data_IF_064497539031
#
_entry.id   IF_064497539031
#
_cell.length_a   1.000
_cell.length_b   1.000
_cell.length_c   1.000
_cell.angle_alpha   90.00
_cell.angle_beta   90.00
_cell.angle_gamma   90.00
#
_symmetry.space_group_name_H-M   'P 1'
#
loop_
_entity.id
_entity.type
_entity.pdbx_description
1 polymer ?
#
# COMPACT_ATOMS: atom_id res chain seq x y z
N UNK A 1 2.22 12.60 -22.19
CA UNK A 1 3.92 13.11 -21.90
C UNK A 1 3.82 11.75 -20.96
N UNK A 2 4.91 11.14 -20.72
CA UNK A 2 5.06 10.39 -19.28
C UNK A 2 5.46 10.85 -18.63
N UNK A 3 5.71 11.36 -17.39
CA UNK A 3 6.05 12.27 -17.00
C UNK A 3 7.63 11.91 -16.18
N UNK A 4 8.56 12.62 -16.50
CA UNK A 4 9.99 12.17 -16.06
C UNK A 4 9.97 11.70 -14.33
N UNK A 5 8.60 11.60 -13.83
CA UNK A 5 8.33 11.65 -12.27
C UNK A 5 8.68 9.91 -11.97
N UNK A 6 8.30 9.41 -13.27
CA UNK A 6 8.81 7.50 -13.04
C UNK A 6 9.75 7.37 -13.19
N UNK A 7 10.62 7.94 -13.64
CA UNK A 7 12.59 7.42 -13.94
C UNK A 7 13.02 7.66 -12.58
N UNK A 8 12.64 8.57 -11.23
CA UNK A 8 12.91 9.04 -10.46
C UNK A 8 13.10 8.26 -9.09
N UNK A 9 11.71 6.93 -9.21
CA UNK A 9 11.49 6.28 -8.47
C UNK A 9 11.89 4.95 -8.81
N UNK A 10 12.50 4.33 -7.74
CA UNK A 10 12.95 2.92 -7.62
C UNK A 10 11.44 1.99 -8.41
N UNK A 11 11.60 1.75 -9.94
CA UNK A 11 10.48 1.05 -10.50
C UNK A 11 11.34 -0.05 -11.40
N UNK A 12 10.49 -0.86 -12.07
CA UNK A 12 10.91 -1.63 -12.50
C UNK A 12 10.25 -0.63 -14.35
N UNK A 13 10.77 -0.49 -15.01
CA UNK A 13 10.44 -0.07 -16.80
C UNK A 13 10.85 -0.64 -17.39
N UNK A 14 10.16 -1.00 -18.42
CA UNK A 14 10.78 -1.42 -19.79
C UNK A 14 10.19 -0.86 -20.86
N UNK A 15 10.71 -0.67 -22.13
CA UNK A 15 10.15 0.19 -23.02
C UNK A 15 8.83 -0.70 -23.92
N UNK A 16 7.91 -0.31 -24.65
CA UNK A 16 6.59 -0.85 -25.27
C UNK A 16 7.11 -2.14 -26.11
N UNK A 17 8.48 -1.97 -26.91
CA UNK A 17 8.56 -3.21 -27.57
C UNK A 17 8.76 -4.26 -26.92
N UNK A 18 9.60 -4.31 -25.33
CA UNK A 18 9.61 -5.63 -25.19
C UNK A 18 8.83 -6.73 -24.90
N UNK A 19 7.58 -6.45 -24.66
CA UNK A 19 6.25 -7.36 -24.54
C UNK A 19 6.55 -8.03 -26.25
N UNK A 20 6.68 -7.45 -27.62
CA UNK A 20 6.75 -7.94 -28.80
C UNK A 20 8.02 -8.90 -29.21
N UNK A 21 9.24 -8.22 -28.60
CA UNK A 21 10.19 -9.34 -28.19
C UNK A 21 9.57 -10.68 -27.69
N UNK A 22 9.20 -10.60 -26.05
CA UNK A 22 8.62 -12.06 -24.92
C UNK A 22 7.68 -13.21 -26.21
N UNK A 23 7.03 -12.22 -27.01
CA UNK A 23 5.67 -13.12 -27.83
C UNK A 23 6.58 -13.45 -28.86
N UNK A 24 7.29 -12.80 -29.34
CA UNK A 24 8.51 -13.58 -31.10
C UNK A 24 9.23 -14.53 -30.38
N UNK A 25 10.27 -14.45 -29.26
CA UNK A 25 10.29 -15.70 -28.61
C UNK A 25 9.95 -16.76 -28.08
N UNK A 26 8.30 -16.41 -28.10
CA UNK A 26 7.38 -17.53 -27.82
C UNK A 26 7.58 -18.09 -26.54
N UNK A 27 7.66 -16.52 -25.87
CA UNK A 27 7.53 -16.60 -24.14
C UNK A 27 5.79 -16.45 -24.32
N UNK A 28 4.94 -16.96 -22.72
CA UNK A 28 3.38 -16.74 -22.55
C UNK A 28 3.25 -15.94 -21.32
N UNK A 29 2.22 -15.43 -21.28
CA UNK A 29 1.81 -14.45 -19.95
C UNK A 29 1.79 -15.57 -18.60
N UNK A 30 2.50 -15.38 -17.53
CA UNK A 30 1.89 -16.11 -16.29
C UNK A 30 1.04 -15.45 -15.60
N UNK A 31 1.65 -13.98 -14.86
CA UNK A 31 0.90 -13.42 -14.39
C UNK A 31 0.90 -11.81 -14.44
N UNK A 32 -0.20 -10.79 -14.49
CA UNK A 32 -0.12 -9.31 -14.50
C UNK A 32 -0.29 -8.76 -12.62
N UNK A 33 0.67 -7.54 -13.02
CA UNK A 33 0.07 -6.53 -11.46
C UNK A 33 -0.10 -5.67 -12.29
N UNK A 34 -1.05 -4.85 -11.45
CA UNK A 34 -1.40 -3.66 -12.00
C UNK A 34 -1.66 -2.82 -10.66
N UNK A 35 -1.24 -1.39 -10.89
CA UNK A 35 -1.53 -0.13 -10.21
C UNK A 35 -2.57 0.30 -10.84
N UNK A 36 -3.55 1.61 -9.46
CA UNK A 36 -4.51 1.94 -9.91
C UNK A 36 -4.36 3.34 -8.93
N UNK A 37 -4.78 4.53 -9.67
CA UNK A 37 -4.93 5.65 -8.57
C UNK A 37 -6.15 6.13 -8.81
N UNK A 38 -6.69 6.57 -7.04
CA UNK A 38 -7.82 7.06 -7.10
C UNK A 38 -7.44 8.32 -6.10
N UNK A 39 -9.08 9.13 -6.44
CA UNK A 39 -9.12 10.51 -6.16
C UNK A 39 -9.68 10.64 -4.90
N UNK A 40 -8.87 10.73 -4.15
CA UNK A 40 -9.17 11.06 -2.46
C UNK A 40 -10.57 11.74 -2.53
N UNK A 41 -11.34 11.25 -1.94
CA UNK A 41 -12.90 11.50 -1.61
C UNK A 41 -12.68 13.06 -0.72
N UNK A 42 -13.58 13.88 -1.23
CA UNK A 42 -13.61 15.02 0.34
C UNK A 42 -14.28 14.47 1.71
N UNK A 43 -15.42 13.57 1.14
CA UNK A 43 -16.05 12.96 2.67
C UNK A 43 -15.76 11.50 2.19
N UNK A 44 -16.25 10.55 3.40
CA UNK A 44 -16.20 9.19 3.18
C UNK A 44 -17.65 8.74 2.46
N UNK A 45 -17.19 8.22 1.16
CA UNK A 45 -18.76 7.53 0.74
C UNK A 45 -19.66 6.84 1.96
N UNK A 46 -21.08 7.02 1.83
CA UNK A 46 -22.20 6.72 2.48
C UNK A 46 -21.74 4.95 2.89
N UNK A 47 -21.55 4.16 1.50
CA UNK A 47 -21.51 2.60 1.62
C UNK A 47 -20.41 2.46 2.70
N UNK A 48 -18.87 3.00 2.26
CA UNK A 48 -17.70 2.64 3.37
C UNK A 48 -18.13 3.18 4.74
N UNK A 49 -19.37 4.12 5.25
CA UNK A 49 -19.38 4.50 6.89
C UNK A 49 -20.35 3.47 7.22
N UNK A 50 -21.39 3.13 6.70
CA UNK A 50 -22.47 2.30 6.77
C UNK A 50 -22.13 1.04 7.00
N UNK A 51 -20.83 0.15 6.34
CA UNK A 51 -20.33 -1.03 6.24
C UNK A 51 -19.30 -1.15 7.50
N UNK A 52 -18.65 0.08 7.76
CA UNK A 52 -17.45 0.18 9.05
C UNK A 52 -18.50 0.12 9.89
N UNK A 53 -19.94 0.79 10.14
CA UNK A 53 -20.48 1.01 11.80
C UNK A 53 -20.87 -0.74 12.17
N UNK A 54 -21.18 -1.15 10.62
CA UNK A 54 -22.08 -2.74 10.80
C UNK A 54 -20.64 -3.53 11.22
N UNK A 55 -19.52 -3.92 10.54
CA UNK A 55 -18.48 -4.01 11.27
C UNK A 55 -17.90 -3.99 12.33
N UNK A 56 -18.12 -2.84 12.70
CA UNK A 56 -17.86 -2.33 14.53
C UNK A 56 -19.07 -3.10 15.24
N UNK A 57 -20.13 -2.87 14.92
CA UNK A 57 -21.07 -3.83 15.42
C UNK A 57 -21.33 -5.49 15.57
N UNK A 58 -20.89 -5.48 14.15
CA UNK A 58 -21.19 -7.58 14.46
C UNK A 58 -19.67 -8.29 14.84
N UNK A 59 -18.57 -7.32 14.94
CA UNK A 59 -17.50 -7.81 14.61
C UNK A 59 -16.60 -7.50 16.09
N UNK A 60 -17.17 -6.02 16.82
CA UNK A 60 -15.89 -5.90 17.66
C UNK A 60 -14.64 -5.35 17.17
N UNK A 61 -14.77 -4.54 15.73
CA UNK A 61 -13.36 -4.33 15.24
C UNK A 61 -13.68 -2.91 15.31
N UNK A 62 -12.40 -2.15 15.79
CA UNK A 62 -11.86 -0.98 16.23
C UNK A 62 -10.48 -1.24 15.21
N UNK A 63 -10.23 0.48 15.26
CA UNK A 63 -8.86 1.05 14.74
C UNK A 63 -8.23 0.74 15.80
N UNK A 64 -7.10 0.84 15.89
CA UNK A 64 -5.93 1.24 16.29
C UNK A 64 -4.92 2.23 15.84
N UNK A 65 -4.61 3.38 16.59
CA UNK A 65 -3.36 4.25 15.96
C UNK A 65 -2.07 3.96 16.83
N UNK A 66 -1.32 3.12 15.79
CA UNK A 66 0.12 2.49 16.56
C UNK A 66 1.10 3.89 17.06
N UNK A 67 1.73 4.07 18.77
CA UNK A 67 2.35 4.91 19.00
C UNK A 67 4.08 3.75 18.37
N UNK A 68 5.21 4.41 19.14
CA UNK A 68 6.33 4.36 18.71
C UNK A 68 6.38 2.83 19.87
N UNK A 69 6.17 3.10 20.83
CA UNK A 69 6.15 2.06 22.26
C UNK A 69 5.37 0.79 21.49
N UNK A 70 4.01 1.14 21.12
CA UNK A 70 3.10 -0.05 21.00
C UNK A 70 4.12 -0.96 19.40
N UNK A 71 5.07 -0.32 19.00
CA UNK A 71 5.37 -0.80 17.58
C UNK A 71 6.75 -1.79 18.42
N UNK A 72 7.64 -0.97 19.44
CA UNK A 72 8.73 -1.49 19.80
C UNK A 72 8.57 -2.39 21.09
N UNK A 73 8.09 -1.78 22.39
CA UNK A 73 7.64 -2.58 23.38
C UNK A 73 6.20 -3.62 23.45
N UNK A 74 5.08 -3.09 22.59
CA UNK A 74 4.39 -3.89 22.91
C UNK A 74 3.90 -5.10 21.52
N UNK A 75 5.51 -5.34 20.39
CA UNK A 75 5.16 -5.97 19.51
C UNK A 75 4.64 -6.02 18.15
N UNK A 76 3.82 -4.98 18.25
CA UNK A 76 2.80 -5.00 17.14
C UNK A 76 3.74 -4.87 15.71
N UNK A 77 4.69 -4.24 15.70
CA UNK A 77 5.56 -4.27 14.22
C UNK A 77 5.83 -6.26 13.83
N UNK A 78 6.01 -7.06 14.88
CA UNK A 78 6.00 -8.01 14.50
C UNK A 78 4.84 -8.85 14.07
N UNK A 79 3.43 -8.09 15.28
CA UNK A 79 2.49 -9.17 15.00
C UNK A 79 1.62 -8.53 13.26
N UNK A 80 2.10 -7.31 13.01
CA UNK A 80 1.97 -6.63 11.80
C UNK A 80 1.99 -7.80 10.42
N UNK A 81 3.97 -7.82 10.60
CA UNK A 81 4.30 -9.01 9.50
C UNK A 81 3.80 -10.35 9.60
N UNK A 82 3.52 -10.56 10.86
CA UNK A 82 2.44 -11.92 10.67
C UNK A 82 1.42 -11.87 9.88
N UNK A 83 0.91 -11.19 10.41
CA UNK A 83 -0.39 -10.89 9.70
C UNK A 83 0.10 -11.17 7.87
N UNK A 84 1.01 -10.05 7.71
CA UNK A 84 1.31 -10.08 5.80
C UNK A 84 1.43 -11.31 5.41
N UNK A 85 2.53 -12.37 6.50
CA UNK A 85 2.93 -13.82 5.86
C UNK A 85 1.83 -14.44 5.80
N UNK A 86 0.88 -13.78 6.75
CA UNK A 86 -0.53 -15.04 6.39
C UNK A 86 -1.02 -14.61 5.26
N UNK A 87 -1.49 -13.67 5.33
CA UNK A 87 -2.52 -13.48 4.29
C UNK A 87 -2.28 -13.10 3.25
N UNK A 88 -0.27 -13.07 2.75
CA UNK A 88 0.06 -12.59 1.60
C UNK A 88 0.60 -14.34 0.84
N UNK A 89 0.54 -15.56 1.64
CA UNK A 89 1.38 -17.07 1.83
C UNK A 89 0.26 -17.05 -0.14
N UNK A 90 -0.30 -17.35 -0.07
CA UNK A 90 -1.27 -17.48 -1.29
C UNK A 90 -1.07 -16.80 -2.27
N UNK A 91 -0.45 -15.64 -2.55
CA UNK A 91 -0.19 -14.86 -3.89
C UNK A 91 1.34 -15.39 -4.33
N UNK A 92 0.77 -15.31 -5.83
CA UNK A 92 1.88 -15.78 -6.86
C UNK A 92 2.74 -14.58 -6.49
N UNK A 93 4.67 -15.72 -6.15
CA UNK A 93 5.59 -14.91 -6.00
C UNK A 93 5.51 -14.42 -4.77
N UNK A 94 4.83 -14.63 -3.70
CA UNK A 94 5.55 -14.22 -2.50
C UNK A 94 5.81 -15.30 -1.85
N UNK A 95 7.29 -14.84 -1.00
CA UNK A 95 7.59 -15.73 -0.21
C UNK A 95 7.80 -14.92 1.30
N UNK A 96 7.67 -15.62 2.31
CA UNK A 96 7.44 -15.53 3.81
C UNK A 96 8.73 -14.74 4.18
N UNK A 97 8.81 -14.14 5.30
CA UNK A 97 9.51 -13.11 5.60
C UNK A 97 9.76 -13.84 7.33
N UNK A 98 11.14 -14.17 7.06
CA UNK A 98 11.41 -14.58 8.49
C UNK A 98 11.70 -13.61 9.50
N UNK A 99 12.33 -14.09 10.71
CA UNK A 99 12.07 -13.20 11.73
C UNK A 99 13.14 -12.31 11.97
N UNK A 100 14.63 -12.56 11.40
CA UNK A 100 15.38 -12.16 11.39
C UNK A 100 14.63 -10.67 10.29
N UNK A 101 14.52 -11.32 9.13
CA UNK A 101 13.45 -9.88 7.97
C UNK A 101 12.97 -9.23 8.71
N UNK A 102 12.16 -9.89 9.19
CA UNK A 102 10.92 -8.83 10.35
C UNK A 102 11.68 -8.03 11.18
N UNK A 103 12.68 -8.46 12.38
CA UNK A 103 13.08 -7.34 12.65
C UNK A 103 13.71 -6.02 11.98
N UNK A 104 14.29 -7.05 11.01
CA UNK A 104 14.93 -5.84 10.64
C UNK A 104 14.43 -4.46 9.70
N UNK A 105 13.42 -4.81 8.97
CA UNK A 105 12.17 -3.95 8.41
C UNK A 105 11.19 -3.52 9.66
N UNK A 106 11.06 -3.75 10.79
CA UNK A 106 10.68 -2.86 11.45
C UNK A 106 11.75 -2.17 12.76
N UNK A 107 12.57 -2.48 12.60
CA UNK A 107 13.85 -1.62 12.77
C UNK A 107 14.54 0.04 12.01
N UNK A 108 13.92 -0.90 10.42
CA UNK A 108 14.48 0.23 9.55
C UNK A 108 13.25 1.01 9.25
N UNK A 109 12.06 0.35 8.88
CA UNK A 109 11.22 1.47 8.02
C UNK A 109 10.25 1.83 9.17
N UNK A 110 9.99 1.27 9.94
CA UNK A 110 8.50 1.82 10.84
C UNK A 110 9.15 3.19 11.78
N UNK A 111 10.07 3.58 11.92
CA UNK A 111 10.08 4.96 12.49
C UNK A 111 9.97 5.84 11.14
N UNK A 112 10.24 5.17 10.16
CA UNK A 112 9.77 6.91 9.26
C UNK A 112 8.38 6.47 8.53
N UNK A 113 7.56 6.24 9.09
CA UNK A 113 6.02 5.97 8.56
C UNK A 113 5.44 6.93 9.64
N UNK A 114 4.33 7.53 9.16
CA UNK A 114 3.80 8.10 9.90
C UNK A 114 2.48 7.44 10.45
N UNK A 115 2.63 7.25 11.88
CA UNK A 115 1.52 6.61 12.62
C UNK A 115 0.13 6.69 12.08
N UNK A 116 0.03 8.32 11.94
CA UNK A 116 -1.45 8.49 11.38
C UNK A 116 -2.24 7.58 10.15
N UNK A 117 -1.13 7.41 9.62
CA UNK A 117 -1.07 6.91 8.04
C UNK A 117 -1.10 4.87 7.98
N UNK A 118 -0.90 4.64 9.43
CA UNK A 118 -0.67 3.24 9.38
C UNK A 118 -2.18 2.96 10.36
N UNK A 119 -3.11 2.53 10.31
CA UNK A 119 -4.19 2.36 10.82
C UNK A 119 -4.19 0.47 10.88
N UNK A 120 -4.12 -0.13 12.00
CA UNK A 120 -4.89 -1.27 12.47
C UNK A 120 -5.68 -1.45 13.18
N UNK A 121 -6.25 -2.55 12.26
CA UNK A 121 -7.41 -3.06 12.77
C UNK A 121 -7.94 -4.02 13.88
N UNK A 122 -8.69 -4.15 15.05
CA UNK A 122 -8.24 -5.26 15.82
C UNK A 122 -9.68 -5.73 16.23
N UNK A 123 -9.64 -7.07 16.68
CA UNK A 123 -10.89 -7.46 17.12
C UNK A 123 -10.79 -7.04 18.71
N UNK A 124 -11.95 -7.55 19.63
CA UNK A 124 -11.98 -7.24 20.98
C UNK A 124 -11.07 -8.11 21.36
N UNK A 125 -10.82 -9.16 21.34
CA UNK A 125 -9.43 -9.87 21.57
C UNK A 125 -8.09 -8.85 21.82
N UNK A 126 -8.15 -8.42 21.05
CA UNK A 126 -7.18 -7.14 20.87
C UNK A 126 -5.70 -7.85 19.65
N UNK A 127 -6.35 -8.75 19.06
CA UNK A 127 -6.02 -9.95 18.04
C UNK A 127 -5.77 -8.57 16.60
N UNK A 128 -4.79 -8.76 15.85
CA UNK A 128 -4.72 -7.57 14.54
C UNK A 128 -5.25 -8.35 13.52
N UNK A 129 -6.56 -7.83 13.05
CA UNK A 129 -7.41 -8.49 12.05
C UNK A 129 -7.31 -8.12 10.77
N UNK A 130 -6.31 -6.63 10.82
CA UNK A 130 -5.60 -5.49 9.88
C UNK A 130 -4.95 -4.74 9.77
N UNK A 131 -4.32 -4.42 8.31
CA UNK A 131 -3.45 -3.85 8.02
C UNK A 131 -3.45 -2.69 7.42
N UNK A 132 -3.18 -1.38 6.96
CA UNK A 132 -2.77 -0.37 6.10
C UNK A 132 -1.47 0.46 6.15
N UNK A 133 -0.47 0.17 5.47
CA UNK A 133 0.49 0.90 5.58
C UNK A 133 0.64 1.64 4.31
N UNK A 134 0.59 3.19 4.12
CA UNK A 134 0.19 4.55 3.35
C UNK A 134 1.60 5.66 3.44
N UNK A 135 1.85 6.19 2.97
CA UNK A 135 2.90 7.17 2.74
C UNK A 135 2.34 8.50 1.58
N UNK A 136 2.53 9.42 2.35
CA UNK A 136 2.70 10.84 1.24
C UNK A 136 3.95 10.59 -0.17
N UNK A 137 3.37 10.54 -0.84
CA UNK A 137 4.54 10.14 -2.35
C UNK A 137 5.93 10.81 -2.38
N UNK A 138 7.26 10.12 -2.75
CA UNK A 138 8.67 10.58 -2.63
C UNK A 138 9.27 11.58 -3.90
N UNK A 139 8.25 10.62 -4.95
CA UNK A 139 8.59 10.71 -6.13
C UNK A 139 9.10 12.39 -6.70
N UNK A 140 8.16 13.28 -6.17
CA UNK A 140 8.74 14.97 -6.20
C UNK A 140 10.15 15.41 -5.74
N UNK A 141 10.43 14.78 -4.52
CA UNK A 141 11.39 14.98 -3.66
C UNK A 141 12.56 14.48 -4.15
N UNK A 142 12.32 13.24 -4.89
CA UNK A 142 13.76 12.03 -5.31
C UNK A 142 14.11 13.09 -6.44
N UNK A 143 12.75 13.00 -7.35
CA UNK A 143 13.16 14.23 -8.76
C UNK A 143 13.89 15.21 -8.91
N UNK A 144 13.84 15.73 -7.61
CA UNK A 144 14.23 17.50 -7.31
C UNK A 144 15.62 16.83 -6.82
N UNK A 145 16.01 16.01 -6.06
CA UNK A 145 17.38 15.29 -5.60
C UNK A 145 18.06 14.82 -6.56
N UNK A 146 17.63 14.29 -8.06
CA UNK A 146 18.08 14.10 -9.20
C UNK A 146 18.93 12.64 -8.66
N UNK A 147 18.09 12.10 -7.63
CA UNK A 147 18.56 10.22 -7.26
C UNK A 147 19.73 10.66 -6.29
N UNK A 148 20.30 11.86 -6.27
CA UNK A 148 21.42 11.90 -4.99
C UNK A 148 20.76 12.43 -4.26
N UNK A 149 21.68 11.98 -2.84
CA UNK A 149 21.34 12.39 -1.52
C UNK A 149 22.16 13.67 -0.88
N UNK A 150 23.22 13.84 -1.65
CA UNK A 150 24.32 14.52 -1.19
C UNK A 150 24.10 15.63 -2.25
N UNK A 151 24.96 17.09 -2.38
CA UNK A 151 24.62 17.42 -1.01
C UNK A 151 23.74 17.99 -0.21
N UNK A 152 21.99 18.70 -1.51
CA UNK A 152 20.96 18.97 -0.77
C UNK A 152 19.72 17.80 -1.23
N UNK A 153 20.03 16.81 -2.03
CA UNK A 153 19.12 15.77 -2.07
C UNK A 153 17.97 15.13 -0.55
N UNK A 154 19.30 14.89 0.47
CA UNK A 154 18.09 14.72 1.82
C UNK A 154 17.23 16.07 1.98
N UNK A 155 17.24 16.82 1.79
CA UNK A 155 16.56 18.36 2.39
C UNK A 155 15.04 17.99 1.63
N UNK A 156 15.32 17.86 0.26
CA UNK A 156 13.68 16.98 -0.07
C UNK A 156 13.30 16.42 0.11
N UNK A 157 13.79 14.97 0.75
CA UNK A 157 12.79 14.25 1.15
C UNK A 157 12.92 14.22 2.67
N UNK A 158 13.46 14.82 3.86
CA UNK A 158 12.86 15.52 5.01
C UNK A 158 11.38 15.84 4.65
N UNK A 159 11.91 17.26 3.62
CA UNK A 159 10.23 18.48 3.65
C UNK A 159 9.47 17.45 2.98
N UNK A 160 9.36 16.84 2.33
CA UNK A 160 8.05 15.46 1.72
C UNK A 160 8.01 14.80 2.94
N UNK A 161 8.55 14.24 3.85
CA UNK A 161 8.46 13.47 4.72
C UNK A 161 7.97 14.20 6.12
N UNK A 162 8.54 15.67 6.33
CA UNK A 162 7.84 16.04 7.27
C UNK A 162 6.97 17.48 7.81
N UNK A 163 6.98 18.22 5.87
CA UNK A 163 6.14 19.35 5.75
C UNK A 163 5.30 18.93 4.78
N UNK A 164 4.97 17.66 5.00
CA UNK A 164 3.75 16.71 3.68
C UNK A 164 3.27 17.64 2.87
N UNK A 165 4.13 18.40 1.71
CA UNK A 165 3.70 19.18 0.90
C UNK A 165 3.67 18.36 -0.16
N UNK A 166 2.71 17.23 -0.69
CA UNK A 166 3.49 16.10 -1.44
C UNK A 166 1.84 15.84 -1.62
N UNK A 167 1.00 15.81 -2.94
CA UNK A 167 -0.84 16.02 -3.60
C UNK A 167 -1.03 14.23 -3.63
N UNK A 168 0.15 13.69 -3.17
CA UNK A 168 -0.14 11.79 -3.73
C UNK A 168 0.30 10.77 -2.54
N UNK A 169 -0.65 10.33 -1.93
CA UNK A 169 -0.49 9.22 -1.21
C UNK A 169 -0.20 8.12 -2.19
N UNK A 170 0.89 7.18 -1.25
CA UNK A 170 0.90 5.57 -1.85
C UNK A 170 0.53 5.04 -1.01
N UNK A 171 -0.27 3.56 -1.39
CA UNK A 171 -0.76 2.95 -0.38
C UNK A 171 0.32 1.41 -1.19
N UNK A 172 1.13 1.56 0.66
CA UNK A 172 2.26 0.47 0.58
C UNK A 172 1.59 -1.34 0.22
N UNK A 173 0.78 -1.03 1.54
CA UNK A 173 0.59 -2.75 1.58
C UNK A 173 -0.88 -2.44 2.37
N UNK A 174 -1.43 -3.58 2.13
CA UNK A 174 -2.76 -3.77 3.00
C UNK A 174 -3.12 -5.12 2.73
N UNK A 175 -3.47 -5.57 4.15
CA UNK A 175 -3.55 -6.83 5.04
C UNK A 175 -4.93 -6.73 5.54
N UNK A 176 -5.45 -8.18 5.19
CA UNK A 176 -6.78 -8.36 6.08
C UNK A 176 -6.85 -9.96 6.44
N UNK A 177 -6.57 -10.45 7.72
CA UNK A 177 -6.59 -12.11 8.29
C UNK A 177 -7.60 -12.27 7.46
N UNK A 178 -7.41 -13.62 6.28
CA UNK A 178 -7.91 -14.79 5.93
C UNK A 178 -9.57 -14.75 6.73
N UNK A 179 -9.62 -15.15 7.54
CA UNK A 179 -11.09 -15.36 8.00
C UNK A 179 -12.27 -14.10 8.19
N UNK A 180 -11.49 -12.76 8.04
CA UNK A 180 -12.24 -11.46 8.31
C UNK A 180 -12.42 -11.04 7.01
N UNK A 181 -11.76 -11.03 5.91
CA UNK A 181 -11.73 -11.17 4.24
C UNK A 181 -13.20 -11.10 4.04
N UNK A 182 -13.54 -10.04 2.93
CA UNK A 182 -14.83 -10.14 3.02
C UNK A 182 -15.81 -9.38 4.16
N UNK A 183 -15.84 -9.47 5.40
CA UNK A 183 -16.37 -8.84 6.69
C UNK A 183 -16.53 -7.39 6.41
N UNK A 184 -16.26 -6.73 5.43
CA UNK A 184 -16.34 -4.69 5.36
C UNK A 184 -15.06 -4.51 6.28
N UNK A 185 -14.07 -5.00 6.54
CA UNK A 185 -12.74 -4.59 7.13
C UNK A 185 -11.58 -3.72 6.60
N UNK A 186 -11.98 -3.91 5.22
CA UNK A 186 -11.60 -2.73 4.34
C UNK A 186 -12.32 -1.42 4.76
N UNK A 187 -13.56 -1.24 4.72
CA UNK A 187 -14.08 0.13 4.72
C UNK A 187 -13.63 0.41 6.01
N UNK A 188 -12.92 0.31 7.22
CA UNK A 188 -12.55 0.73 8.24
C UNK A 188 -11.49 1.62 7.99
N UNK A 189 -10.73 1.14 6.96
CA UNK A 189 -9.11 1.90 6.68
C UNK A 189 -9.60 2.88 5.47
N UNK A 190 -10.65 3.13 4.81
CA UNK A 190 -10.95 4.08 4.06
C UNK A 190 -11.48 5.57 4.92
N UNK A 191 -13.14 4.30 6.14
CA UNK A 191 -13.17 5.64 7.44
C UNK A 191 -12.26 6.20 8.17
N UNK A 192 -10.96 5.49 8.57
CA UNK A 192 -9.52 6.48 9.17
C UNK A 192 -8.61 7.09 7.99
N UNK A 193 -8.56 6.51 6.78
CA UNK A 193 -7.24 7.25 5.94
C UNK A 193 -8.01 8.93 5.56
N UNK A 194 -9.07 8.58 5.09
CA UNK A 194 -10.15 9.37 4.26
C UNK A 194 -9.90 10.59 5.05
N UNK A 195 -10.19 11.02 6.24
CA UNK A 195 -9.71 12.40 7.07
C UNK A 195 -8.48 12.85 6.93
N UNK A 196 -7.56 11.66 7.35
CA UNK A 196 -6.10 12.11 7.58
C UNK A 196 -5.58 12.47 6.11
N UNK A 197 -5.98 12.35 4.72
CA UNK A 197 -5.60 12.11 3.60
C UNK A 197 -6.00 13.61 3.60
N UNK A 198 -7.23 13.81 3.73
CA UNK A 198 -8.10 15.51 3.20
C UNK A 198 -6.86 16.63 4.17
N UNK A 199 -6.83 16.01 5.53
CA UNK A 199 -6.54 17.27 6.50
C UNK A 199 -5.42 17.24 5.85
N UNK A 200 -3.89 16.23 5.05
CA UNK A 200 -2.89 16.10 4.24
C UNK A 200 -2.66 17.20 2.90
N UNK A 201 -4.13 17.55 2.64
CA UNK A 201 -4.45 17.63 1.13
C UNK A 201 -4.06 17.02 -0.09
N UNK A 202 -3.84 15.51 0.09
CA UNK A 202 -3.83 14.91 -1.18
C UNK A 202 -4.88 14.61 -1.54
N UNK A 203 -4.55 14.99 -2.75
CA UNK A 203 -5.83 14.83 -4.10
C UNK A 203 -5.52 13.59 -4.78
N UNK A 204 -4.66 12.47 -4.45
CA UNK A 204 -4.68 11.34 -5.29
C UNK A 204 -4.32 10.16 -4.39
N UNK A 205 -4.29 8.73 -4.52
CA UNK A 205 -3.87 8.11 -4.03
C UNK A 205 -3.61 6.73 -4.89
N UNK A 206 -2.29 6.06 -4.93
CA UNK A 206 -2.04 5.28 -5.68
C UNK A 206 -1.50 3.82 -5.46
N UNK A 207 -2.45 3.18 -5.76
CA UNK A 207 -1.91 1.64 -5.66
C UNK A 207 -0.35 1.09 -5.13
N UNK A 208 -0.14 0.33 -4.35
CA UNK A 208 1.02 -0.90 -4.62
C UNK A 208 0.65 -1.76 -5.35
N UNK A 209 2.02 -2.47 -6.38
CA UNK A 209 1.01 -3.58 -7.57
C UNK A 209 0.55 -4.33 -6.94
N UNK A 210 -0.93 -5.03 -7.38
CA UNK A 210 -1.91 -6.00 -6.91
C UNK A 210 -2.03 -7.14 -8.37
N UNK A 211 -2.13 -8.10 -7.91
CA UNK A 211 -2.29 -9.07 -8.91
C UNK A 211 -3.75 -8.77 -9.52
N UNK A 212 -3.85 -8.80 -10.88
CA UNK A 212 -4.73 -8.90 -11.85
C UNK A 212 -6.15 -9.82 -11.53
N UNK A 213 -5.41 -11.09 -11.14
CA UNK A 213 -6.39 -12.30 -11.13
C UNK A 213 -7.26 -11.75 -9.22
N UNK A 214 -6.62 -11.25 -8.50
CA UNK A 214 -6.93 -10.39 -7.45
C UNK A 214 -8.34 -10.16 -7.42
N UNK A 215 -9.80 -10.38 -7.87
CA UNK A 215 -10.79 -9.52 -8.23
C UNK A 215 -11.07 -8.76 -6.71
N UNK A 216 -10.94 -9.77 -5.71
CA UNK A 216 -11.50 -9.36 -4.36
C UNK A 216 -10.90 -7.78 -4.34
N UNK A 217 -9.56 -7.64 -4.23
CA UNK A 217 -8.58 -6.46 -3.94
C UNK A 217 -8.79 -5.34 -5.08
N UNK A 218 -9.29 -5.92 -6.34
CA UNK A 218 -8.92 -4.71 -7.23
C UNK A 218 -10.77 -4.10 -7.37
N UNK A 219 -11.44 -4.75 -6.34
CA UNK A 219 -13.20 -4.14 -6.51
C UNK A 219 -13.30 -3.51 -5.30
N UNK A 220 -12.53 -3.22 -4.57
CA UNK A 220 -12.79 -2.63 -3.42
C UNK A 220 -12.49 -0.99 -3.90
N UNK A 221 -11.56 -0.87 -4.76
CA UNK A 221 -11.38 0.16 -5.60
C UNK A 221 -12.59 0.81 -6.24
N UNK A 222 -13.56 0.08 -6.83
CA UNK A 222 -14.59 0.84 -7.70
C UNK A 222 -15.19 1.84 -7.04
N UNK A 223 -15.82 1.82 -6.00
CA UNK A 223 -16.55 3.01 -5.69
C UNK A 223 -15.95 4.38 -6.10
N UNK A 224 -14.71 4.58 -5.98
CA UNK A 224 -13.47 5.70 -5.54
C UNK A 224 -13.06 5.42 -7.63
N UNK A 225 -13.31 5.11 -8.34
CA UNK A 225 -13.25 5.62 -9.33
C UNK A 225 -11.89 5.38 -10.21
N UNK A 226 -11.22 3.98 -9.75
CA UNK A 226 -9.82 3.98 -10.29
C UNK A 226 -9.58 4.48 -11.41
N UNK A 227 -8.53 4.63 -11.47
CA UNK A 227 -8.00 4.59 -12.84
C UNK A 227 -6.19 3.69 -13.00
N UNK A 228 -6.89 2.90 -13.98
CA UNK A 228 -5.16 1.84 -14.38
C UNK A 228 -3.98 3.13 -14.85
N UNK A 229 -2.92 2.83 -13.95
CA UNK A 229 -1.92 3.68 -14.24
C UNK A 229 -0.50 2.86 -14.67
N UNK A 230 -0.39 1.97 -14.29
CA UNK A 230 0.99 0.62 -14.30
C UNK A 230 -0.17 -0.66 -15.01
N UNK A 231 1.14 -0.97 -15.68
CA UNK A 231 0.77 -2.94 -15.46
C UNK A 231 2.35 -3.55 -15.71
N UNK A 232 2.32 -4.53 -14.95
CA UNK A 232 3.59 -5.51 -15.25
C UNK A 232 3.11 -6.49 -15.45
N UNK A 233 3.80 -7.19 -16.20
CA UNK A 233 3.41 -8.58 -16.63
C UNK A 233 4.97 -9.36 -15.95
N UNK A 234 4.74 -10.56 -15.96
CA UNK A 234 5.67 -11.83 -15.69
C UNK A 234 5.29 -13.29 -16.98
N UNK A 235 6.43 -13.28 -17.60
CA UNK A 235 5.88 -14.48 -18.58
C UNK A 235 6.48 -15.34 -18.48
N UNK A 236 6.20 -16.86 -19.06
CA UNK A 236 6.98 -18.02 -18.92
C UNK A 236 7.26 -18.45 -19.89
N UNK A 237 8.08 -19.48 -20.52
CA UNK A 237 8.44 -20.18 -21.40
C UNK A 237 8.70 -21.79 -20.91
N UNK A 238 8.32 -22.86 -21.54
CA UNK A 238 8.42 -24.11 -21.63
C UNK A 238 9.66 -24.48 -22.09
N UNK A 239 10.84 -25.05 -21.56
CA UNK A 239 11.94 -25.42 -22.13
C UNK A 239 11.77 -26.67 -22.65
#
# INVERSE_FOLDING_TARGET
SRGLGDVYKRQIYNYPYYPKHMDTLGYEKEVDWVQVCIEVPKEIPSKYARVTQLSKEMFGLRVKKLTNADVVKHGYGRKVFKLLNTAYAPLFGYTELSDKQVDMYVKRYFPLIDKQMLPVIQNENEEVIGVAITMGSLSHALQKAKGKLFPLGWYHLVRALKWKKEEKAELLLIAVRPDYQGLGVNALFFDDLIPVYNERHFKWAETGPQLEDNVKELTQWKPLHPTLTKRRRCYKKKL
#
